data_IF_841199671543
#
_entry.id   IF_841199671543
#
_cell.length_a   1.000
_cell.length_b   1.000
_cell.length_c   1.000
_cell.angle_alpha   90.00
_cell.angle_beta   90.00
_cell.angle_gamma   90.00
#
_symmetry.space_group_name_H-M   'P 1'
#
loop_
_entity.id
_entity.type
_entity.pdbx_description
1 polymer ?
#
# COMPACT_ATOMS: atom_id res chain seq x y z
N UNK A 1 38.83 56.98 -2.22
CA UNK A 1 38.92 55.53 -2.48
C UNK A 1 37.85 54.49 -1.66
N UNK A 2 36.99 54.09 -2.14
CA UNK A 2 36.08 53.08 -1.39
C UNK A 2 36.64 52.22 -0.12
N UNK A 3 35.35 52.11 0.69
CA UNK A 3 35.32 50.81 1.26
C UNK A 3 35.29 50.85 3.41
N UNK A 4 34.42 51.33 3.88
CA UNK A 4 33.90 50.27 4.77
C UNK A 4 32.98 51.05 6.07
N UNK A 5 32.04 50.73 6.09
CA UNK A 5 32.05 50.44 7.51
C UNK A 5 30.25 49.89 7.54
N UNK A 6 30.08 48.42 8.05
CA UNK A 6 28.74 47.67 8.66
C UNK A 6 28.75 48.42 10.05
N UNK A 7 27.30 48.20 10.28
CA UNK A 7 26.16 47.95 11.33
C UNK A 7 25.07 49.02 11.81
N UNK A 8 24.37 49.16 11.41
CA UNK A 8 23.25 48.06 12.66
C UNK A 8 21.89 49.03 12.06
N UNK A 9 20.78 48.08 12.57
CA UNK A 9 19.30 48.80 13.63
C UNK A 9 17.80 48.58 12.14
N UNK A 10 17.56 47.62 12.12
CA UNK A 10 16.19 47.18 12.02
C UNK A 10 15.07 48.58 11.76
N UNK A 11 14.32 48.37 10.86
CA UNK A 11 12.86 48.22 9.88
C UNK A 11 12.88 48.25 8.67
N UNK A 12 11.87 47.98 7.76
CA UNK A 12 10.60 47.57 8.05
C UNK A 12 10.15 47.46 6.20
N UNK A 13 9.19 46.08 5.79
CA UNK A 13 8.17 46.17 4.53
C UNK A 13 9.55 45.55 3.51
N UNK A 14 8.59 44.74 2.35
CA UNK A 14 7.48 44.34 2.47
C UNK A 14 7.86 43.53 1.00
N UNK A 15 6.89 42.47 0.87
CA UNK A 15 6.69 42.08 -0.88
C UNK A 15 7.17 41.49 -1.48
N UNK A 16 7.53 40.27 -2.16
CA UNK A 16 6.85 39.46 -3.16
C UNK A 16 7.30 38.52 -3.01
N UNK A 17 6.52 37.16 -2.19
CA UNK A 17 6.38 35.77 -2.87
C UNK A 17 5.64 35.76 -4.47
N UNK A 18 6.61 35.17 -4.94
CA UNK A 18 6.28 34.72 -6.60
C UNK A 18 4.70 33.49 -6.57
N UNK A 19 3.78 34.25 -6.90
CA UNK A 19 2.83 32.92 -6.66
C UNK A 19 2.89 32.15 -8.21
N UNK A 20 3.03 30.70 -8.04
CA UNK A 20 2.65 30.19 -9.19
C UNK A 20 1.39 29.56 -9.47
N UNK A 21 0.88 30.48 -9.73
CA UNK A 21 -0.73 29.73 -10.67
C UNK A 21 -0.53 29.33 -12.05
N UNK A 22 -0.29 28.13 -12.37
CA UNK A 22 -0.01 27.73 -13.81
C UNK A 22 -1.29 27.67 -14.44
N UNK A 23 -1.78 28.29 -15.62
CA UNK A 23 -2.76 28.60 -16.57
C UNK A 23 -2.20 28.63 -17.83
N UNK A 24 -3.18 27.68 -18.28
CA UNK A 24 -3.05 26.60 -19.31
C UNK A 24 -2.62 27.58 -20.87
N UNK A 25 -1.74 27.27 -21.41
CA UNK A 25 -2.03 27.30 -22.67
C UNK A 25 -2.62 26.47 -23.63
N UNK A 26 -2.85 27.38 -24.50
CA UNK A 26 -3.68 26.44 -26.07
C UNK A 26 -4.02 25.40 -26.45
N UNK A 27 -4.50 24.63 -26.37
CA UNK A 27 -5.05 23.39 -27.02
C UNK A 27 -4.38 23.36 -28.38
N UNK A 28 -3.83 22.28 -28.38
CA UNK A 28 -3.49 21.57 -29.88
C UNK A 28 -4.02 20.37 -29.44
N UNK A 29 -5.09 19.52 -30.63
CA UNK A 29 -5.53 18.58 -30.64
C UNK A 29 -5.02 17.47 -31.15
N UNK A 30 -4.51 16.05 -29.89
CA UNK A 30 -4.31 15.13 -30.32
C UNK A 30 -4.29 14.53 -31.90
N UNK A 31 -3.75 13.62 -32.64
CA UNK A 31 -4.03 12.97 -33.66
C UNK A 31 -4.27 11.71 -33.47
N UNK A 32 -5.59 11.37 -34.14
CA UNK A 32 -6.58 9.80 -33.83
C UNK A 32 -5.63 8.73 -34.02
N UNK A 33 -6.05 8.15 -33.31
CA UNK A 33 -5.01 6.62 -32.94
C UNK A 33 -6.06 5.48 -33.44
N UNK A 34 -5.17 4.39 -34.52
CA UNK A 34 -6.45 3.77 -35.19
C UNK A 34 -6.38 2.03 -34.16
N UNK A 35 -8.13 2.19 -34.52
CA UNK A 35 -8.68 1.31 -33.65
C UNK A 35 -8.40 -0.16 -34.27
N UNK A 36 -7.61 -1.12 -33.33
CA UNK A 36 -8.42 -2.65 -33.43
C UNK A 36 -8.15 -3.23 -32.03
N UNK A 37 -8.91 -3.07 -31.72
CA UNK A 37 -8.88 -4.69 -30.83
C UNK A 37 -10.22 -5.10 -30.43
N UNK A 38 -10.97 -5.98 -31.05
CA UNK A 38 -12.21 -7.27 -31.16
C UNK A 38 -12.15 -7.54 -29.71
N UNK A 39 -13.00 -7.22 -29.11
CA UNK A 39 -13.84 -7.94 -28.00
C UNK A 39 -14.07 -9.22 -28.34
N UNK A 40 -13.92 -10.35 -27.72
CA UNK A 40 -15.05 -11.45 -27.54
C UNK A 40 -15.54 -11.49 -26.60
N UNK A 41 -16.64 -11.00 -26.42
CA UNK A 41 -17.59 -10.64 -25.22
C UNK A 41 -18.16 -12.54 -25.65
N UNK A 42 -18.16 -13.28 -24.28
CA UNK A 42 -18.51 -14.31 -23.81
C UNK A 42 -19.94 -14.44 -23.21
N UNK A 43 -21.20 -14.20 -23.75
CA UNK A 43 -22.42 -14.34 -23.32
C UNK A 43 -22.66 -15.16 -21.87
N UNK A 44 -23.54 -14.93 -21.04
CA UNK A 44 -24.22 -15.77 -19.83
C UNK A 44 -25.66 -16.25 -20.52
N UNK A 45 -25.93 -17.67 -20.73
CA UNK A 45 -27.26 -17.95 -21.17
C UNK A 45 -27.79 -18.16 -20.01
N UNK A 46 -29.33 -18.34 -19.65
CA UNK A 46 -29.98 -18.62 -18.52
C UNK A 46 -30.46 -20.03 -19.03
N UNK A 47 -30.92 -20.80 -17.92
CA UNK A 47 -32.00 -21.55 -18.15
C UNK A 47 -32.58 -22.31 -16.34
N UNK A 48 -33.49 -21.96 -16.67
CA UNK A 48 -34.57 -21.88 -15.11
C UNK A 48 -35.44 -23.48 -15.07
N UNK A 49 -35.20 -24.07 -14.31
CA UNK A 49 -36.32 -25.57 -13.79
C UNK A 49 -35.75 -26.29 -13.14
N UNK A 50 -35.88 -26.48 -11.59
CA UNK A 50 -36.99 -27.37 -11.00
C UNK A 50 -37.67 -26.70 -9.55
N UNK A 51 -38.56 -26.79 -9.36
CA UNK A 51 -39.65 -26.77 -8.32
C UNK A 51 -39.95 -28.29 -7.78
N UNK A 52 -39.59 -28.43 -6.23
CA UNK A 52 -40.77 -29.31 -5.31
C UNK A 52 -40.30 -28.82 -4.31
N UNK A 53 -41.03 -28.28 -3.47
CA UNK A 53 -42.29 -27.93 -2.50
C UNK A 53 -41.94 -29.69 -1.52
N UNK A 54 -41.81 -29.04 -0.07
CA UNK A 54 -42.49 -29.94 0.79
C UNK A 54 -42.49 -28.73 1.77
N UNK A 55 -43.51 -28.64 2.80
CA UNK A 55 -43.62 -27.77 3.89
C UNK A 55 -43.75 -28.47 5.21
N UNK A 56 -43.41 -27.81 6.64
CA UNK A 56 -44.18 -27.77 7.51
C UNK A 56 -43.75 -29.10 8.55
N UNK A 57 -43.29 -28.95 9.72
CA UNK A 57 -44.22 -28.93 10.96
C UNK A 57 -43.23 -29.42 12.20
N UNK A 58 -43.31 -28.89 13.67
CA UNK A 58 -42.66 -28.85 14.38
C UNK A 58 -42.54 -29.98 15.64
N UNK A 59 -41.49 -29.80 16.25
CA UNK A 59 -41.32 -30.66 17.74
C UNK A 59 -40.65 -31.94 17.84
N UNK A 60 -39.95 -31.67 19.04
CA UNK A 60 -39.63 -32.72 19.96
C UNK A 60 -39.56 -34.00 19.71
N UNK A 61 -38.35 -35.31 19.91
CA UNK A 61 -38.04 -35.75 20.96
C UNK A 61 -36.53 -36.42 20.49
N UNK A 62 -35.98 -36.84 21.57
CA UNK A 62 -34.71 -37.39 21.53
C UNK A 62 -34.31 -38.84 20.83
N UNK A 63 -33.29 -38.57 20.23
CA UNK A 63 -32.72 -40.42 20.95
C UNK A 63 -31.13 -40.44 19.91
N UNK A 64 -30.20 -40.81 20.44
CA UNK A 64 -28.83 -41.30 20.17
C UNK A 64 -28.48 -42.38 19.46
N UNK A 65 -28.23 -42.43 18.26
CA UNK A 65 -27.58 -42.95 17.36
C UNK A 65 -26.37 -42.73 16.50
N UNK A 66 -25.46 -43.67 16.92
CA UNK A 66 -24.10 -43.28 16.31
C UNK A 66 -24.40 -43.73 14.73
N UNK A 67 -23.04 -42.90 13.75
CA UNK A 67 -23.11 -43.38 12.58
C UNK A 67 -21.67 -43.24 12.11
N UNK A 68 -21.11 -44.34 11.31
CA UNK A 68 -19.46 -44.34 11.42
C UNK A 68 -19.16 -43.56 10.21
N UNK A 69 -17.86 -42.80 10.57
CA UNK A 69 -16.75 -42.50 9.27
C UNK A 69 -16.17 -43.61 8.80
N UNK A 70 -15.72 -43.95 7.62
CA UNK A 70 -14.97 -45.07 7.06
C UNK A 70 -13.55 -44.04 7.31
N UNK A 71 -12.95 -44.14 7.74
CA UNK A 71 -11.40 -43.81 7.98
C UNK A 71 -10.23 -44.37 6.76
N UNK A 72 -9.95 -44.25 5.55
CA UNK A 72 -9.44 -44.77 5.03
C UNK A 72 -7.93 -44.75 5.71
N UNK A 73 -7.71 -45.91 6.27
CA UNK A 73 -6.51 -45.92 7.02
C UNK A 73 -5.77 -46.73 5.76
N UNK A 74 -4.39 -46.32 4.74
CA UNK A 74 -3.63 -46.95 4.24
C UNK A 74 -2.79 -47.60 5.39
N UNK A 75 -2.52 -49.05 5.60
CA UNK A 75 -2.18 -49.99 5.37
C UNK A 75 -0.79 -50.57 4.57
N UNK A 76 0.69 -49.86 4.95
CA UNK A 76 1.66 -50.01 4.58
C UNK A 76 2.06 -51.25 5.28
N UNK A 77 2.34 -52.27 4.25
CA UNK A 77 2.61 -53.71 4.59
C UNK A 77 4.50 -53.82 5.10
N UNK A 78 5.04 -54.28 5.62
CA UNK A 78 6.17 -54.34 6.08
C UNK A 78 6.86 -55.33 5.30
N UNK A 79 7.23 -54.79 4.29
CA UNK A 79 8.25 -55.70 3.39
C UNK A 79 9.99 -55.08 4.02
N UNK A 80 10.08 -56.56 4.33
CA UNK A 80 11.51 -56.18 4.88
C UNK A 80 12.96 -56.46 4.02
N UNK A 81 13.14 -55.25 3.41
CA UNK A 81 14.26 -55.29 2.62
C UNK A 81 15.65 -54.44 3.60
N UNK A 82 16.09 -55.63 3.91
CA UNK A 82 17.98 -55.17 4.54
C UNK A 82 18.45 -53.76 3.54
N UNK A 83 18.43 -52.86 3.91
CA UNK A 83 19.35 -51.47 2.90
C UNK A 83 20.19 -51.01 3.97
N UNK A 84 21.65 -51.49 3.49
CA UNK A 84 22.83 -51.04 4.18
C UNK A 84 22.46 -49.18 4.30
N UNK A 85 23.00 -49.20 5.74
CA UNK A 85 23.09 -47.67 5.72
C UNK A 85 24.13 -47.21 5.48
N UNK A 86 23.90 -45.89 4.35
CA UNK A 86 24.66 -45.26 3.72
C UNK A 86 24.52 -44.24 4.25
N UNK A 87 25.17 -43.61 5.31
CA UNK A 87 25.41 -42.69 6.03
C UNK A 87 25.58 -41.48 4.74
N UNK A 88 24.40 -40.99 4.39
CA UNK A 88 24.68 -39.58 3.34
C UNK A 88 25.05 -38.74 4.31
N UNK A 89 26.42 -38.13 4.10
CA UNK A 89 26.93 -37.05 4.49
C UNK A 89 26.45 -36.10 3.73
N UNK A 90 25.34 -35.55 4.18
CA UNK A 90 24.71 -33.97 4.04
C UNK A 90 25.42 -32.93 4.08
N UNK A 91 26.84 -33.35 3.67
CA UNK A 91 27.58 -31.67 3.51
C UNK A 91 26.69 -30.76 2.60
N UNK A 92 26.13 -29.66 3.59
CA UNK A 92 25.00 -29.25 2.99
C UNK A 92 25.75 -28.25 1.77
N UNK A 93 25.74 -28.95 0.53
CA UNK A 93 25.89 -28.18 -0.90
C UNK A 93 24.50 -27.31 -1.17
N UNK A 94 24.36 -26.05 -1.34
CA UNK A 94 23.53 -25.47 -2.04
C UNK A 94 23.09 -26.19 -3.17
N UNK A 95 21.32 -26.71 -2.79
CA UNK A 95 20.85 -27.44 -3.87
C UNK A 95 21.34 -26.74 -4.98
N UNK A 96 21.73 -27.38 -6.06
CA UNK A 96 22.01 -26.36 -7.19
C UNK A 96 21.06 -25.45 -8.00
N UNK A 97 20.51 -24.66 -7.86
CA UNK A 97 19.56 -23.42 -8.67
C UNK A 97 18.90 -22.84 -7.33
N UNK A 98 18.80 -22.92 -6.45
CA UNK A 98 18.14 -21.89 -5.31
C UNK A 98 18.97 -21.18 -4.89
N UNK A 99 18.01 -19.97 -4.73
CA UNK A 99 18.70 -18.75 -4.26
C UNK A 99 18.61 -18.57 -2.64
N UNK A 100 19.76 -18.50 -2.21
CA UNK A 100 19.80 -18.10 -0.44
C UNK A 100 19.06 -16.73 -0.39
N UNK A 101 18.90 -15.52 -0.70
CA UNK A 101 18.49 -14.75 -1.10
C UNK A 101 16.88 -14.61 -0.32
N UNK A 102 16.64 -13.72 0.86
CA UNK A 102 15.82 -13.95 1.39
C UNK A 102 14.98 -12.33 1.10
N UNK A 103 14.07 -12.03 0.46
CA UNK A 103 12.92 -10.57 0.15
C UNK A 103 12.48 -10.87 1.36
N UNK A 104 12.95 -9.88 1.96
CA UNK A 104 11.87 -9.02 3.30
C UNK A 104 10.69 -7.95 3.02
N UNK A 105 9.86 -8.20 3.44
CA UNK A 105 8.29 -7.62 3.57
C UNK A 105 7.80 -7.01 4.33
N UNK A 106 7.66 -5.52 4.19
CA UNK A 106 7.38 -4.36 5.84
C UNK A 106 5.65 -4.91 5.81
N UNK A 107 5.36 -5.49 6.68
CA UNK A 107 3.84 -5.53 6.92
C UNK A 107 3.65 -6.52 6.17
N UNK A 108 2.53 -7.90 6.88
CA UNK A 108 2.18 -8.90 6.85
C UNK A 108 1.08 -9.13 6.12
N UNK A 109 0.18 -8.48 5.68
CA UNK A 109 -1.14 -8.42 5.35
C UNK A 109 -1.75 -8.76 4.86
N UNK A 110 -3.07 -9.10 3.77
CA UNK A 110 -3.36 -9.96 2.55
C UNK A 110 -2.56 -9.99 1.52
N UNK A 111 -1.97 -8.69 1.36
CA UNK A 111 -0.97 -8.35 -0.03
C UNK A 111 -0.19 -9.09 0.10
N UNK A 112 0.42 -9.38 1.93
CA UNK A 112 1.89 -9.57 1.82
C UNK A 112 1.55 -10.90 2.10
N UNK A 113 0.51 -11.68 2.09
CA UNK A 113 0.08 -13.23 2.18
C UNK A 113 -0.16 -13.69 0.71
N UNK A 114 -0.61 -12.73 -0.06
CA UNK A 114 -0.58 -13.31 -1.99
C UNK A 114 1.06 -13.14 -2.48
N UNK A 115 1.66 -12.25 -1.85
CA UNK A 115 3.50 -12.07 -2.05
C UNK A 115 3.83 -13.23 -1.84
N UNK A 116 3.51 -14.26 -0.60
CA UNK A 116 4.33 -15.24 -0.16
C UNK A 116 3.68 -16.24 -1.03
N UNK A 117 2.14 -16.39 -1.43
CA UNK A 117 1.90 -17.51 -2.31
C UNK A 117 2.47 -17.41 -3.55
N UNK A 118 2.98 -15.89 -4.37
CA UNK A 118 3.39 -16.17 -5.52
C UNK A 118 4.67 -16.48 -5.74
N UNK A 119 5.89 -16.28 -4.11
CA UNK A 119 7.08 -16.29 -4.27
C UNK A 119 7.49 -18.25 -4.03
N UNK A 120 6.53 -18.73 -3.23
CA UNK A 120 6.35 -20.22 -3.06
C UNK A 120 6.27 -21.03 -4.24
N UNK A 121 5.91 -20.47 -5.22
CA UNK A 121 6.19 -20.75 -6.72
C UNK A 121 7.20 -21.06 -7.36
N UNK A 122 7.98 -20.34 -6.88
CA UNK A 122 9.11 -19.68 -7.45
C UNK A 122 10.55 -19.93 -6.87
N UNK A 123 10.02 -20.63 -5.99
CA UNK A 123 11.20 -21.41 -4.74
C UNK A 123 12.07 -20.11 -4.13
N UNK A 124 11.30 -18.53 -4.16
CA UNK A 124 11.62 -17.53 -3.77
C UNK A 124 10.90 -17.55 -2.11
N UNK A 125 12.35 -17.46 -0.86
CA UNK A 125 12.22 -17.83 0.75
C UNK A 125 12.02 -16.05 0.70
N UNK A 126 10.54 -15.95 1.64
CA UNK A 126 9.83 -14.32 2.10
C UNK A 126 9.89 -14.53 3.63
N UNK A 127 10.51 -13.42 3.99
CA UNK A 127 10.52 -13.03 5.50
C UNK A 127 9.44 -11.72 5.46
N UNK A 128 8.29 -12.00 6.50
CA UNK A 128 7.86 -10.62 6.70
C UNK A 128 8.22 -10.31 8.44
N UNK A 129 8.10 -8.69 8.41
CA UNK A 129 8.08 -8.08 9.13
C UNK A 129 6.00 -7.33 9.79
N UNK A 130 5.66 -7.90 11.09
CA UNK A 130 4.57 -7.76 11.19
C UNK A 130 3.99 -7.21 12.62
N UNK A 131 3.67 -6.18 13.61
CA UNK A 131 3.66 -6.24 14.50
C UNK A 131 2.66 -6.81 15.30
N UNK A 132 1.74 -8.42 14.81
CA UNK A 132 1.00 -9.49 14.74
C UNK A 132 1.26 -10.79 14.83
N UNK A 133 1.51 -11.40 15.96
CA UNK A 133 2.28 -12.71 16.11
C UNK A 133 1.76 -13.59 14.80
N UNK A 134 0.11 -13.01 14.27
CA UNK A 134 -0.52 -14.37 13.53
C UNK A 134 -1.17 -12.86 12.39
N UNK A 135 -0.39 -12.55 12.01
CA UNK A 135 -0.80 -11.87 10.31
C UNK A 135 -0.93 -12.91 9.45
N UNK A 136 -2.23 -12.42 8.23
CA UNK A 136 -1.99 -13.08 7.30
C UNK A 136 -0.79 -13.73 6.72
N UNK A 137 0.43 -13.27 6.83
CA UNK A 137 1.51 -13.87 5.87
C UNK A 137 2.11 -14.97 6.67
N UNK A 138 2.15 -14.69 7.78
CA UNK A 138 2.95 -15.68 8.82
C UNK A 138 2.33 -16.72 8.68
N UNK A 139 1.02 -17.36 8.08
CA UNK A 139 1.44 -18.91 7.87
C UNK A 139 2.12 -19.30 6.48
N UNK A 140 2.27 -18.20 5.75
CA UNK A 140 2.84 -18.49 4.34
C UNK A 140 4.12 -18.06 3.86
N UNK A 141 4.89 -17.42 5.49
CA UNK A 141 6.53 -16.72 5.08
C UNK A 141 7.33 -18.09 5.34
N UNK A 142 8.62 -17.55 5.07
CA UNK A 142 9.61 -18.85 5.18
C UNK A 142 9.43 -18.39 6.57
N UNK A 143 9.78 -17.02 6.78
CA UNK A 143 10.26 -16.87 8.42
C UNK A 143 9.21 -15.71 8.53
N UNK A 144 8.90 -14.97 10.07
CA UNK A 144 8.17 -14.17 10.64
C UNK A 144 9.04 -13.01 11.79
N UNK A 145 9.58 -12.27 11.87
CA UNK A 145 9.80 -11.18 12.77
C UNK A 145 8.45 -10.56 13.17
N UNK A 146 8.26 -10.38 14.26
CA UNK A 146 6.89 -10.02 15.21
C UNK A 146 7.78 -8.80 15.75
N UNK A 147 7.20 -7.20 15.05
CA UNK A 147 7.93 -6.41 15.63
C UNK A 147 7.24 -4.94 14.66
N UNK A 148 7.41 -3.79 15.06
CA UNK A 148 6.46 -2.32 14.08
C UNK A 148 7.44 -2.27 13.05
N UNK A 149 6.64 -2.02 12.01
CA UNK A 149 7.33 -1.78 11.16
C UNK A 149 7.68 -0.22 10.75
N UNK A 150 7.07 0.51 11.25
CA UNK A 150 7.36 2.11 11.82
C UNK A 150 8.43 2.63 12.97
N UNK A 151 9.09 1.34 13.12
CA UNK A 151 9.93 1.17 14.48
C UNK A 151 11.48 1.30 13.70
N UNK A 152 12.70 2.10 13.89
CA UNK A 152 13.47 2.45 13.02
C UNK A 152 14.35 1.19 13.42
N UNK A 153 14.38 0.46 14.79
CA UNK A 153 15.65 -0.05 15.53
C UNK A 153 15.24 -1.75 14.61
N UNK A 154 13.54 -2.18 14.56
CA UNK A 154 13.00 -2.97 14.33
C UNK A 154 13.67 -3.13 13.20
N UNK A 155 13.07 -2.43 11.58
CA UNK A 155 13.55 -2.46 10.48
C UNK A 155 14.56 -3.08 10.34
N UNK A 156 15.94 -1.96 10.94
CA UNK A 156 17.28 -2.27 10.65
C UNK A 156 17.08 -4.03 11.30
N UNK A 157 17.08 -4.44 12.36
CA UNK A 157 17.10 -5.68 12.45
C UNK A 157 16.63 -6.94 11.35
N UNK A 158 15.28 -6.46 10.73
CA UNK A 158 14.62 -7.21 10.25
C UNK A 158 15.86 -7.02 9.05
N UNK A 159 16.27 -5.69 8.40
CA UNK A 159 16.81 -5.66 7.25
C UNK A 159 18.09 -7.00 7.40
N UNK A 160 18.77 -7.12 8.50
CA UNK A 160 20.59 -7.61 8.44
C UNK A 160 19.80 -9.27 7.54
N UNK A 161 19.11 -9.86 7.83
CA UNK A 161 18.16 -10.96 7.04
C UNK A 161 17.69 -11.17 5.77
N UNK A 162 17.69 -9.74 5.29
CA UNK A 162 17.36 -10.08 4.09
C UNK A 162 18.31 -9.33 2.98
N UNK A 163 17.94 -9.91 1.56
CA UNK A 163 18.58 -9.57 0.27
C UNK A 163 18.05 -8.28 -0.15
N UNK A 164 17.19 -8.36 0.07
CA UNK A 164 16.25 -6.96 -0.99
C UNK A 164 14.59 -7.26 0.38
N UNK A 165 14.39 -5.75 0.48
CA UNK A 165 13.49 -5.20 1.08
C UNK A 165 12.84 -4.72 0.28
N UNK A 166 10.98 -4.58 0.39
CA UNK A 166 9.77 -4.62 -0.18
C UNK A 166 8.72 -4.06 0.90
N UNK A 167 7.75 -3.43 0.70
CA UNK A 167 6.73 -3.25 1.61
C UNK A 167 5.94 -3.34 1.03
N UNK A 168 4.49 -3.96 2.15
CA UNK A 168 3.27 -4.14 1.98
C UNK A 168 2.32 -2.92 1.71
N UNK A 169 2.53 -2.51 2.78
CA UNK A 169 1.90 -1.03 3.46
C UNK A 169 2.82 0.09 3.15
N UNK A 170 1.77 1.16 2.60
CA UNK A 170 2.75 2.65 2.44
C UNK A 170 3.20 3.51 3.82
N UNK A 171 2.31 2.60 4.93
CA UNK A 171 2.37 3.50 6.50
C UNK A 171 3.60 2.97 6.90
N UNK A 172 4.79 3.27 5.93
CA UNK A 172 6.23 2.41 6.63
C UNK A 172 7.65 3.99 7.10
N UNK A 173 8.36 3.22 7.70
CA UNK A 173 9.59 4.59 8.44
C UNK A 173 10.32 4.60 7.03
N UNK A 174 9.85 5.77 6.23
CA UNK A 174 10.81 5.86 4.76
C UNK A 174 12.15 6.38 5.43
N UNK A 175 11.85 7.09 6.27
CA UNK A 175 13.34 7.75 6.80
C UNK A 175 14.62 6.66 7.10
N UNK A 176 13.94 5.46 7.55
CA UNK A 176 14.64 4.10 7.99
C UNK A 176 15.31 3.59 6.17
N UNK A 177 14.28 3.45 5.45
CA UNK A 177 14.23 3.20 4.35
C UNK A 177 15.59 3.52 3.67
N UNK A 178 15.52 4.98 3.80
CA UNK A 178 16.61 5.71 2.81
C UNK A 178 18.06 5.63 3.82
N UNK A 179 17.73 5.90 4.76
CA UNK A 179 19.11 5.06 5.51
C UNK A 179 19.93 4.04 5.41
N UNK A 180 18.58 2.51 4.94
CA UNK A 180 19.49 0.95 4.43
C UNK A 180 19.67 1.47 3.33
N UNK A 181 19.10 2.04 2.29
CA UNK A 181 19.60 2.16 1.04
C UNK A 181 21.08 2.73 1.20
N UNK A 182 21.10 3.74 2.09
CA UNK A 182 22.63 4.25 1.96
C UNK A 182 23.94 3.51 2.64
N UNK A 183 23.19 2.53 3.08
CA UNK A 183 23.98 1.37 3.98
C UNK A 183 24.48 0.22 2.90
N UNK A 184 23.57 0.54 1.80
CA UNK A 184 24.16 -1.10 0.94
C UNK A 184 22.84 -1.89 0.40
N UNK A 185 21.59 -1.75 1.18
CA UNK A 185 20.61 -2.35 1.31
C UNK A 185 19.38 -2.15 0.10
N UNK A 186 19.57 -3.13 -0.66
CA UNK A 186 18.36 -3.38 -1.55
C UNK A 186 16.92 -3.35 -1.32
N UNK A 187 16.25 -1.96 -1.25
CA UNK A 187 14.94 -1.66 -0.99
C UNK A 187 14.12 -1.01 -2.69
N UNK A 188 13.41 -2.30 -2.73
CA UNK A 188 12.40 -2.18 -3.98
C UNK A 188 10.73 -2.15 -3.77
N UNK A 189 9.98 -0.76 -4.19
CA UNK A 189 10.37 0.63 -4.55
C UNK A 189 11.37 1.09 -3.62
N UNK A 190 12.27 2.25 -4.56
CA UNK A 190 13.39 3.08 -3.39
C UNK A 190 12.10 3.73 -2.68
N UNK A 191 12.94 4.13 -1.68
CA UNK A 191 12.68 4.83 -0.27
C UNK A 191 11.87 6.31 -1.14
N UNK A 192 12.93 6.86 -1.77
CA UNK A 192 12.01 8.00 -2.53
C UNK A 192 11.03 8.02 -3.49
N UNK A 193 10.63 6.26 -3.71
CA UNK A 193 9.20 6.52 -4.07
C UNK A 193 8.14 6.26 -3.27
N UNK A 194 8.45 5.72 -2.16
CA UNK A 194 7.58 5.54 -0.94
C UNK A 194 7.64 6.76 -0.05
N UNK A 195 8.45 7.61 -0.33
CA UNK A 195 8.27 9.10 -0.26
C UNK A 195 7.15 10.13 -0.52
N UNK A 196 7.61 9.77 -2.25
CA UNK A 196 6.69 10.64 -2.57
C UNK A 196 5.16 10.05 -2.89
N UNK A 197 4.76 8.76 -2.72
CA UNK A 197 3.32 8.45 -2.75
C UNK A 197 2.66 7.84 -1.31
N UNK A 198 3.60 8.44 -0.56
CA UNK A 198 2.92 8.99 1.09
C UNK A 198 2.10 9.98 1.19
N UNK A 199 2.57 11.22 0.42
CA UNK A 199 2.08 12.78 0.38
C UNK A 199 1.43 12.72 -0.86
N UNK A 200 0.34 13.15 -1.00
CA UNK A 200 -0.96 13.20 -1.97
C UNK A 200 -0.50 14.19 -2.61
N UNK A 201 0.12 15.25 -2.13
CA UNK A 201 0.46 16.42 -2.95
C UNK A 201 1.68 16.17 -3.97
N UNK A 202 2.38 15.54 -3.32
CA UNK A 202 4.05 15.47 -3.91
C UNK A 202 3.92 14.37 -5.14
N UNK A 203 3.19 12.95 -4.58
CA UNK A 203 2.37 12.24 -5.77
C UNK A 203 1.70 13.38 -6.90
N UNK A 204 1.22 14.40 -7.05
CA UNK A 204 0.05 14.97 -7.72
C UNK A 204 1.40 15.76 -8.61
N UNK A 205 1.66 16.83 -7.52
CA UNK A 205 3.24 17.21 -8.26
C UNK A 205 4.12 16.53 -9.22
N UNK A 206 4.34 15.34 -8.96
CA UNK A 206 5.27 13.96 -9.55
C UNK A 206 4.73 14.15 -10.74
N UNK A 207 3.26 13.53 -11.28
CA UNK A 207 2.59 13.81 -12.10
C UNK A 207 2.08 14.48 -13.29
N UNK A 208 2.19 15.79 -12.78
CA UNK A 208 1.53 16.93 -13.29
C UNK A 208 3.58 17.18 -14.08
N UNK A 209 4.79 17.04 -13.44
CA UNK A 209 5.58 17.29 -14.22
C UNK A 209 6.15 16.02 -15.14
N UNK A 210 5.58 15.17 -15.17
CA UNK A 210 5.21 14.16 -16.21
C UNK A 210 3.93 13.96 -17.23
N UNK A 211 3.00 15.35 -17.32
CA UNK A 211 1.94 15.36 -18.05
C UNK A 211 0.90 14.73 -18.05
N UNK A 212 1.13 13.67 -16.62
CA UNK A 212 -0.05 13.05 -16.56
C UNK A 212 -1.41 13.70 -15.88
N UNK A 213 -2.44 13.63 -16.90
CA UNK A 213 -3.48 14.36 -16.54
C UNK A 213 -4.26 14.33 -15.18
N UNK A 214 -4.45 15.21 -14.44
CA UNK A 214 -5.24 15.63 -13.27
C UNK A 214 -5.91 16.57 -13.00
N UNK A 215 -7.20 15.96 -11.98
CA UNK A 215 -8.04 17.20 -11.94
C UNK A 215 -7.24 18.49 -11.39
N UNK A 216 -7.19 20.08 -11.55
CA UNK A 216 -6.05 21.01 -11.07
C UNK A 216 -6.42 21.05 -9.57
N UNK A 217 -5.69 21.67 -8.83
CA UNK A 217 -5.11 21.46 -7.75
C UNK A 217 -4.54 22.57 -6.75
N UNK A 218 -5.00 22.62 -5.49
CA UNK A 218 -4.20 23.51 -4.53
C UNK A 218 -3.87 22.74 -3.23
N UNK A 219 -2.78 23.30 -2.63
CA UNK A 219 -2.24 22.49 -1.27
C UNK A 219 -2.45 23.95 -0.47
N UNK A 220 -3.61 23.83 0.86
CA UNK A 220 -4.11 24.29 1.66
C UNK A 220 -3.57 23.92 2.99
N UNK A 221 -3.46 25.19 3.93
CA UNK A 221 -2.76 25.14 5.24
C UNK A 221 -3.90 25.56 6.14
N UNK A 222 -4.75 26.19 5.79
CA UNK A 222 -5.83 27.30 6.45
C UNK A 222 -7.11 27.20 5.88
N UNK A 223 -7.77 27.72 6.32
CA UNK A 223 -9.12 28.09 6.01
C UNK A 223 -9.25 29.33 4.91
N UNK A 224 -8.57 30.05 5.20
CA UNK A 224 -8.30 31.12 3.87
C UNK A 224 -7.78 30.52 2.99
N UNK A 225 -6.69 29.52 3.11
CA UNK A 225 -6.01 28.44 1.75
C UNK A 225 -7.74 28.19 1.12
N UNK A 226 -8.80 27.87 2.13
CA UNK A 226 -9.64 26.70 1.42
C UNK A 226 -10.74 27.68 0.82
N UNK A 227 -10.83 28.62 1.08
CA UNK A 227 -11.72 30.04 0.72
C UNK A 227 -11.09 30.12 -1.08
N UNK A 228 -10.00 30.82 -0.72
CA UNK A 228 -9.00 31.06 -2.14
C UNK A 228 -8.99 30.17 -3.36
N UNK A 229 -9.23 28.63 -2.72
CA UNK A 229 -9.49 27.71 -3.68
C UNK A 229 -10.96 27.33 -4.21
N UNK A 230 -11.88 27.55 -3.21
CA UNK A 230 -13.10 28.05 -3.70
C UNK A 230 -13.43 29.11 -5.07
N UNK A 231 -12.93 30.63 -4.32
CA UNK A 231 -12.94 31.64 -5.44
C UNK A 231 -12.37 31.02 -6.88
N UNK A 232 -10.87 30.35 -6.83
CA UNK A 232 -10.65 29.89 -7.65
C UNK A 232 -11.11 28.63 -8.85
N UNK A 233 -11.52 27.75 -8.45
CA UNK A 233 -12.21 26.23 -9.03
C UNK A 233 -13.43 26.72 -8.86
N UNK A 234 -14.27 27.81 -7.78
CA UNK A 234 -15.66 27.03 -7.46
C UNK A 234 -16.45 25.86 -6.73
N UNK A 235 -17.20 25.87 -6.09
CA UNK A 235 -17.80 24.46 -5.19
C UNK A 235 -18.68 23.70 -6.71
N UNK A 236 -18.75 22.33 -6.07
CA UNK A 236 -18.26 21.94 -4.76
C UNK A 236 -16.90 21.31 -4.49
N UNK A 237 -16.20 21.28 -3.32
CA UNK A 237 -14.70 21.08 -3.51
C UNK A 237 -14.80 19.69 -2.12
N UNK A 238 -13.60 18.75 -3.21
CA UNK A 238 -13.19 17.73 -2.29
C UNK A 238 -11.78 18.40 -1.52
N UNK A 239 -12.27 17.76 -0.12
CA UNK A 239 -10.99 18.41 0.82
C UNK A 239 -10.00 16.73 1.28
N UNK A 240 -9.22 16.82 1.46
CA UNK A 240 -7.94 15.44 1.38
C UNK A 240 -7.33 15.94 1.74
N UNK A 241 -6.54 14.90 3.12
CA UNK A 241 -5.91 15.20 3.82
C UNK A 241 -4.40 14.63 2.74
N UNK A 242 -3.27 15.05 2.97
CA UNK A 242 -2.06 14.50 2.55
C UNK A 242 -1.61 13.15 2.34
N UNK A 243 -1.56 13.02 3.53
CA UNK A 243 -1.05 11.84 4.40
C UNK A 243 -2.13 10.85 5.21
N UNK A 244 -1.95 9.82 5.31
CA UNK A 244 -2.84 8.85 6.18
C UNK A 244 -4.32 9.10 6.13
N UNK A 245 -4.47 9.07 4.56
CA UNK A 245 -5.57 8.58 4.55
C UNK A 245 -6.17 7.70 3.46
N UNK A 246 -7.18 6.92 3.87
CA UNK A 246 -7.64 5.84 2.90
C UNK A 246 -9.03 5.47 3.18
N UNK A 247 -9.63 4.39 2.14
CA UNK A 247 -10.41 3.89 2.61
C UNK A 247 -12.13 5.16 2.72
N UNK A 248 -11.67 6.30 2.12
CA UNK A 248 -12.29 7.76 2.41
C UNK A 248 -11.91 8.41 3.53
N UNK A 249 -11.47 7.73 4.52
CA UNK A 249 -10.81 8.68 5.67
C UNK A 249 -10.04 9.79 5.30
N UNK A 250 -10.45 10.91 5.98
CA UNK A 250 -9.76 11.92 5.88
C UNK A 250 -9.97 13.04 4.22
N UNK A 251 -11.20 12.29 3.94
CA UNK A 251 -11.77 13.02 2.98
C UNK A 251 -13.07 13.88 3.00
N UNK A 252 -13.07 15.04 3.00
CA UNK A 252 -14.81 15.47 2.98
C UNK A 252 -15.08 16.50 1.84
N UNK A 253 -16.29 16.68 1.49
CA UNK A 253 -17.01 17.92 0.54
C UNK A 253 -17.46 18.67 1.22
N UNK A 254 -17.14 19.99 0.72
CA UNK A 254 -17.73 21.37 1.23
C UNK A 254 -18.20 21.88 -0.33
N UNK A 255 -19.72 21.75 -0.17
CA UNK A 255 -20.90 22.39 -0.95
C UNK A 255 -20.97 23.77 -1.52
N UNK A 256 -20.37 24.70 -0.36
CA UNK A 256 -20.45 25.97 -0.40
C UNK A 256 -19.03 26.52 0.92
N UNK A 257 -19.07 27.54 0.47
CA UNK A 257 -17.94 28.45 1.52
C UNK A 257 -18.20 28.35 2.91
N UNK A 258 -19.70 28.16 3.44
CA UNK A 258 -19.79 27.55 4.74
C UNK A 258 -19.98 26.57 5.11
N UNK A 259 -19.82 25.61 4.34
CA UNK A 259 -19.92 24.15 4.70
C UNK A 259 -17.79 23.71 5.26
N UNK A 260 -16.78 24.92 4.77
CA UNK A 260 -15.29 24.61 4.92
C UNK A 260 -14.66 24.45 6.52
N UNK A 261 -14.95 25.11 6.88
CA UNK A 261 -14.82 24.71 8.43
C UNK A 261 -15.21 23.82 8.80
N UNK A 262 -16.45 23.12 8.58
CA UNK A 262 -16.85 21.80 8.90
C UNK A 262 -15.88 21.02 8.23
N UNK A 263 -15.79 20.53 6.68
CA UNK A 263 -15.01 20.00 6.17
C UNK A 263 -13.71 19.73 6.00
N UNK A 264 -12.97 20.74 6.69
CA UNK A 264 -11.65 21.08 7.26
C UNK A 264 -11.28 20.43 8.80
N UNK A 265 -12.58 20.29 9.50
CA UNK A 265 -12.33 19.67 11.09
C UNK A 265 -12.70 19.27 11.54
N UNK A 266 -13.00 18.02 10.02
CA UNK A 266 -14.14 17.40 9.82
C UNK A 266 -13.02 15.89 10.70
N UNK A 267 -13.46 15.06 11.35
CA UNK A 267 -12.96 13.79 12.34
C UNK A 267 -11.78 12.59 11.76
N UNK A 268 -10.58 13.42 11.17
CA UNK A 268 -10.06 12.52 11.28
C UNK A 268 -8.63 12.62 12.35
N UNK A 269 -8.67 11.18 12.85
CA UNK A 269 -7.92 11.51 14.41
C UNK A 269 -6.21 12.08 14.14
N UNK A 270 -5.35 13.20 14.56
CA UNK A 270 -4.23 13.57 14.44
C UNK A 270 -3.65 14.24 13.41
N UNK A 271 -4.34 14.95 12.62
CA UNK A 271 -4.22 15.57 11.04
C UNK A 271 -3.60 17.12 11.26
N UNK A 272 -2.47 17.57 11.64
CA UNK A 272 -2.12 18.92 11.27
C UNK A 272 -2.31 19.02 9.56
N UNK A 273 -2.69 20.31 9.48
CA UNK A 273 -2.72 21.24 8.57
C UNK A 273 -1.74 20.84 7.32
N UNK A 274 -2.43 19.92 6.41
CA UNK A 274 -1.87 19.81 5.25
C UNK A 274 -3.17 19.04 4.70
N UNK A 275 -3.72 19.99 3.79
CA UNK A 275 -5.22 19.49 3.21
C UNK A 275 -4.87 20.12 1.58
N UNK A 276 -5.79 18.86 0.57
CA UNK A 276 -5.13 18.94 -0.70
C UNK A 276 -6.35 19.02 -1.74
N UNK A 277 -6.46 19.66 -2.23
CA UNK A 277 -7.11 19.85 -3.66
C UNK A 277 -8.79 19.46 -3.94
N UNK A 278 -9.39 20.20 -4.39
CA UNK A 278 -10.37 20.97 -5.01
C UNK A 278 -10.74 20.21 -7.14
N UNK A 279 -11.23 19.13 -7.04
CA UNK A 279 -12.37 18.82 -7.94
C UNK A 279 -13.58 17.99 -6.92
#
# INVERSE_FOLDING_TARGET
MLQQNLNAVFSSSSESSSFFAFRPSHFLSPPPIPLSLRFFSMAADDDHHIRRKLQLCHSSSTSSFKLLNPVLACRASPDSHETTSSLRNDNGSPVHGLSEMIVGVLGGGQLGRMLCQAASKMAIKVMVLDPSENCPASALAYDHMVGSFDDSATVQEFAKRCGVLTVEIEHVDVATLERLEQQGVDCEPRASTIRIIQDKFLQKVHFSQHAIPLPEFMEIDDLEGAKRSGDLFGYPLMIKSKRLAYDGRGNAVAKSEEELPSAISGKGVGIKKDIIIAF
#
